data_IF_727881094316
#
_entry.id   IF_727881094316
#
_cell.length_a   1.000
_cell.length_b   1.000
_cell.length_c   1.000
_cell.angle_alpha   90.00
_cell.angle_beta   90.00
_cell.angle_gamma   90.00
#
_symmetry.space_group_name_H-M   'P 1'
#
loop_
_entity.id
_entity.type
_entity.pdbx_description
1 polymer ?
#
# COMPACT_ATOMS: atom_id res chain seq x y z
N UNK A 1 -7.32 -8.20 3.91
CA UNK A 1 -6.40 -8.38 4.80
C UNK A 1 -5.84 -9.61 5.08
N UNK A 2 -4.78 -10.35 5.14
CA UNK A 2 -4.83 -11.47 5.60
C UNK A 2 -5.35 -12.82 6.96
N UNK A 3 -5.80 -13.79 6.55
CA UNK A 3 -6.55 -14.31 7.63
C UNK A 3 -5.50 -15.23 8.53
N UNK A 4 -4.44 -15.28 8.15
CA UNK A 4 -3.41 -15.81 8.66
C UNK A 4 -2.92 -14.82 9.95
N UNK A 5 -2.93 -13.62 9.82
CA UNK A 5 -2.31 -12.68 10.97
C UNK A 5 -3.63 -12.26 11.99
N UNK A 6 -5.21 -12.49 11.69
CA UNK A 6 -5.84 -12.58 12.43
C UNK A 6 -5.42 -13.96 13.32
N UNK A 7 -5.67 -15.07 12.88
CA UNK A 7 -4.86 -16.32 13.73
C UNK A 7 -4.15 -16.52 14.46
N UNK A 8 -3.16 -15.39 13.98
CA UNK A 8 -1.65 -15.24 14.92
C UNK A 8 -2.24 -14.61 15.81
N UNK A 9 -2.64 -13.48 16.19
CA UNK A 9 -3.09 -12.36 16.70
C UNK A 9 -4.40 -13.18 17.98
N UNK A 10 -5.14 -14.04 17.69
CA UNK A 10 -5.46 -15.14 18.50
C UNK A 10 -4.97 -15.87 19.60
N UNK A 11 -3.26 -15.88 19.38
CA UNK A 11 -2.38 -16.61 19.86
C UNK A 11 -2.23 -15.25 21.26
N UNK A 12 -1.89 -14.16 20.69
CA UNK A 12 -1.76 -12.72 21.67
C UNK A 12 -3.14 -12.40 22.51
N UNK A 13 -3.97 -12.28 21.90
CA UNK A 13 -5.00 -11.75 22.76
C UNK A 13 -6.49 -12.43 22.41
N UNK A 14 -7.37 -12.11 22.71
CA UNK A 14 -9.14 -12.80 23.06
C UNK A 14 -9.44 -13.05 21.70
N UNK A 15 -10.03 -14.10 21.65
CA UNK A 15 -10.47 -14.28 20.11
C UNK A 15 -11.79 -13.22 19.69
N UNK A 16 -12.33 -12.68 21.01
CA UNK A 16 -13.46 -11.78 20.78
C UNK A 16 -12.96 -10.24 19.89
N UNK A 17 -11.40 -10.01 20.98
CA UNK A 17 -10.88 -8.45 20.75
C UNK A 17 -10.13 -9.15 18.93
N UNK A 18 -10.06 -10.02 18.53
CA UNK A 18 -9.67 -9.78 17.01
C UNK A 18 -10.90 -9.85 16.38
N UNK A 19 -12.06 -10.68 16.65
CA UNK A 19 -13.11 -10.77 15.95
C UNK A 19 -13.64 -9.03 15.63
N UNK A 20 -13.84 -8.72 16.40
CA UNK A 20 -14.63 -7.19 17.12
C UNK A 20 -13.56 -6.33 15.83
N UNK A 21 -12.20 -6.36 15.93
CA UNK A 21 -11.36 -5.93 15.44
C UNK A 21 -11.05 -5.95 13.46
N UNK A 22 -11.52 -7.34 13.09
CA UNK A 22 -12.22 -7.83 12.03
C UNK A 22 -13.10 -6.94 11.38
N UNK A 23 -14.44 -7.10 12.55
CA UNK A 23 -15.45 -6.43 12.29
C UNK A 23 -15.06 -4.72 11.69
N UNK A 24 -14.88 -4.11 12.72
CA UNK A 24 -14.71 -2.75 12.30
C UNK A 24 -14.31 -2.47 11.18
N UNK A 25 -12.53 -3.18 10.78
CA UNK A 25 -12.25 -3.18 9.38
C UNK A 25 -12.70 -3.44 8.29
N UNK A 26 -13.33 -4.39 7.98
CA UNK A 26 -14.64 -4.45 7.17
C UNK A 26 -15.46 -2.99 6.52
N UNK A 27 -15.60 -2.56 7.63
CA UNK A 27 -16.84 -1.57 7.58
C UNK A 27 -15.85 -0.07 6.78
N UNK A 28 -14.19 -0.28 7.08
CA UNK A 28 -13.48 0.79 6.62
C UNK A 28 -13.88 0.01 4.96
N UNK A 29 -13.24 -0.78 5.00
CA UNK A 29 -12.74 -1.97 3.24
C UNK A 29 -14.46 -1.84 2.49
N UNK A 30 -15.85 -1.61 3.63
CA UNK A 30 -16.97 -1.17 2.75
C UNK A 30 -16.96 -0.29 2.11
N UNK A 31 -16.30 0.83 2.74
CA UNK A 31 -16.66 1.98 2.20
C UNK A 31 -15.44 2.32 0.95
N UNK A 32 -14.37 1.97 0.74
CA UNK A 32 -13.71 1.93 0.23
C UNK A 32 -14.01 1.26 -1.07
N UNK A 33 -14.41 -0.05 -1.03
CA UNK A 33 -15.12 -0.45 -2.39
C UNK A 33 -15.89 0.22 -2.87
N UNK A 34 -16.88 0.79 -2.15
CA UNK A 34 -17.80 1.61 -2.62
C UNK A 34 -17.63 2.78 -3.90
N UNK A 35 -16.46 3.57 -3.39
CA UNK A 35 -16.15 4.44 -3.65
C UNK A 35 -15.11 4.16 -5.08
N UNK A 36 -14.25 2.80 -4.81
CA UNK A 36 -13.71 2.15 -6.37
C UNK A 36 -14.71 1.74 -7.22
N UNK A 37 -15.84 1.25 -6.97
CA UNK A 37 -17.35 0.90 -7.72
C UNK A 37 -17.44 1.63 -8.33
N UNK A 38 -18.17 2.93 -7.83
CA UNK A 38 -18.66 4.28 -7.94
C UNK A 38 -18.29 5.22 -8.88
N UNK A 39 -16.78 5.16 -8.50
CA UNK A 39 -15.63 6.44 -8.86
C UNK A 39 -16.48 7.44 -8.58
N UNK A 40 -17.14 7.34 -7.23
CA UNK A 40 -18.29 8.79 -6.82
C UNK A 40 -17.66 9.56 -5.32
N UNK A 41 -17.19 10.82 -5.64
CA UNK A 41 -16.99 10.91 -3.54
C UNK A 41 -18.16 10.22 -2.81
N UNK A 42 -18.11 9.94 -1.60
CA UNK A 42 -18.78 9.59 -1.11
C UNK A 42 -20.01 11.37 -0.45
N UNK A 43 -21.16 10.35 -0.52
CA UNK A 43 -22.33 11.57 0.17
C UNK A 43 -21.95 12.32 1.16
N UNK A 44 -21.37 11.16 2.51
CA UNK A 44 -20.87 11.76 3.47
C UNK A 44 -19.44 11.82 3.75
N UNK A 45 -18.44 12.64 4.57
CA UNK A 45 -17.34 12.61 4.10
C UNK A 45 -16.80 11.19 5.33
N UNK A 46 -15.59 10.59 4.94
CA UNK A 46 -15.23 9.92 5.87
C UNK A 46 -14.07 10.29 6.83
N UNK A 47 -13.77 9.73 8.15
CA UNK A 47 -13.81 9.69 9.13
C UNK A 47 -11.81 10.09 8.36
N UNK A 48 -11.58 10.60 9.31
CA UNK A 48 -9.74 10.35 9.41
C UNK A 48 -8.98 8.53 9.36
N UNK A 49 -9.53 8.19 9.59
CA UNK A 49 -8.95 6.44 10.26
C UNK A 49 -9.45 5.91 8.71
N UNK A 50 -10.30 6.36 8.39
CA UNK A 50 -10.51 5.55 6.71
C UNK A 50 -9.98 5.86 5.61
N UNK A 51 -9.58 7.35 5.61
CA UNK A 51 -8.78 8.36 4.88
C UNK A 51 -7.58 7.78 4.78
N UNK A 52 -6.75 7.97 5.78
CA UNK A 52 -5.48 7.75 5.79
C UNK A 52 -5.55 6.07 5.85
N UNK A 53 -6.19 5.35 5.94
CA UNK A 53 -6.44 3.83 5.62
C UNK A 53 -6.34 3.32 3.91
N UNK A 54 -7.17 4.15 3.55
CA UNK A 54 -6.95 4.00 2.25
C UNK A 54 -5.71 4.85 1.46
N UNK A 55 -5.63 5.76 1.88
CA UNK A 55 -4.31 6.53 1.22
C UNK A 55 -3.17 5.60 1.75
N UNK A 56 -3.08 5.15 2.43
CA UNK A 56 -1.56 3.84 2.80
C UNK A 56 -2.16 2.95 1.89
N UNK A 57 -3.03 2.19 2.10
CA UNK A 57 -3.21 0.99 0.75
C UNK A 57 -2.91 1.43 -0.75
N UNK A 58 -3.16 2.15 -0.92
CA UNK A 58 -2.72 3.45 -2.83
C UNK A 58 -1.67 2.94 -2.25
N UNK A 59 -0.63 3.92 -1.08
CA UNK A 59 0.72 4.40 -1.43
C UNK A 59 1.30 2.91 -1.04
N UNK A 60 1.21 1.80 -0.78
CA UNK A 60 1.93 0.49 -0.88
C UNK A 60 2.19 -0.07 -1.90
N UNK A 61 1.00 0.03 -2.91
CA UNK A 61 0.41 -0.48 -4.35
C UNK A 61 1.57 0.81 -5.20
N UNK A 62 1.87 1.54 -4.84
CA UNK A 62 2.59 2.31 -5.83
C UNK A 62 4.38 1.74 -5.83
N UNK A 63 5.12 1.00 -6.54
CA UNK A 63 6.48 0.30 -6.86
C UNK A 63 7.16 1.12 -6.65
N UNK A 64 7.29 2.69 -6.22
CA UNK A 64 8.02 2.72 -5.62
C UNK A 64 8.10 2.41 -3.99
N UNK A 65 7.01 1.95 -3.30
CA UNK A 65 7.12 1.70 -2.10
C UNK A 65 6.97 -0.35 -1.29
N UNK A 66 7.84 -0.44 -2.87
CA UNK A 66 7.38 -2.08 -3.03
C UNK A 66 8.56 -2.70 -2.00
N UNK A 67 7.82 -3.76 -0.46
CA UNK A 67 9.00 -3.68 -0.13
C UNK A 67 10.46 -5.00 -0.94
N UNK A 68 11.12 -4.34 -0.76
CA UNK A 68 12.23 -4.79 -1.48
C UNK A 68 12.38 -4.37 -3.32
N UNK A 69 11.51 -3.12 -3.62
CA UNK A 69 11.92 -2.27 -4.49
C UNK A 69 13.58 -1.75 -4.35
N UNK A 70 15.00 -2.16 -4.34
CA UNK A 70 15.94 -1.80 -4.35
C UNK A 70 15.69 -0.38 -5.29
N UNK A 71 15.47 1.10 -4.53
CA UNK A 71 15.50 2.02 -5.48
C UNK A 71 16.66 1.98 -6.78
N UNK A 72 15.93 1.87 -8.07
CA UNK A 72 16.90 1.02 -9.12
C UNK A 72 18.02 2.72 -8.90
N UNK A 73 18.82 2.93 -8.73
CA UNK A 73 19.56 3.30 -9.60
C UNK A 73 20.26 3.26 -10.77
N UNK A 74 19.34 4.00 -11.42
CA UNK A 74 18.91 4.03 -13.14
C UNK A 74 20.04 2.98 -13.95
N UNK A 75 19.25 2.04 -14.37
CA UNK A 75 19.91 0.96 -15.22
C UNK A 75 20.73 1.84 -16.53
N UNK A 76 19.70 3.21 -16.40
CA UNK A 76 20.54 4.16 -17.40
C UNK A 76 22.00 5.29 -17.15
N UNK A 77 22.17 5.46 -16.03
CA UNK A 77 23.32 6.27 -15.18
C UNK A 77 24.20 4.91 -14.96
N UNK A 78 24.32 3.61 -14.79
CA UNK A 78 25.55 2.60 -14.77
C UNK A 78 25.19 2.39 -16.27
N UNK A 79 24.47 2.44 -17.08
CA UNK A 79 24.81 2.27 -18.81
C UNK A 79 25.59 3.20 -19.18
N UNK A 80 25.51 4.47 -18.72
CA UNK A 80 26.23 5.67 -19.34
C UNK A 80 27.89 5.36 -18.30
N UNK A 81 27.65 4.97 -17.01
CA UNK A 81 28.97 4.85 -16.43
C UNK A 81 30.01 3.69 -17.09
N UNK A 82 29.44 2.32 -17.31
CA UNK A 82 29.61 1.67 -17.78
C UNK A 82 30.63 1.73 -19.37
N UNK A 83 29.65 2.37 -20.24
CA UNK A 83 30.27 2.40 -20.96
C UNK A 83 31.01 3.32 -22.11
N UNK A 84 32.32 2.91 -22.30
CA UNK A 84 33.35 3.69 -22.72
C UNK A 84 33.66 4.54 -24.05
N UNK A 85 32.04 4.35 -24.82
CA UNK A 85 32.04 4.92 -25.66
C UNK A 85 31.10 6.11 -26.08
N UNK A 86 30.45 5.65 -24.87
CA UNK A 86 29.17 6.91 -24.51
C UNK A 86 29.89 8.05 -23.26
N UNK A 87 31.13 8.09 -22.67
CA UNK A 87 31.11 9.08 -22.13
C UNK A 87 31.67 10.24 -23.19
N UNK A 88 32.04 10.00 -24.03
CA UNK A 88 32.47 11.38 -25.39
C UNK A 88 31.29 12.15 -25.07
N UNK A 89 30.14 11.31 -24.75
CA UNK A 89 28.88 13.00 -25.31
C UNK A 89 28.89 13.29 -23.67
N UNK A 90 29.18 13.27 -22.89
CA UNK A 90 28.92 13.80 -21.03
C UNK A 90 29.66 14.75 -20.81
N UNK A 91 29.99 15.94 -22.30
CA UNK A 91 30.75 17.46 -22.22
C UNK A 91 29.79 18.14 -23.13
#
# INVERSE_FOLDING_TARGET
MNRELFAAGERLVSPAYVRQGCEARRSHEHLMRLLLEKGKCPEDGWDESTLELFLHELAVMDSNNFLGSFMELDDQVIFLLCNPKLQVLAF
#
